data_IF_028101641097
#
_entry.id   IF_028101641097
#
_cell.length_a   1.000
_cell.length_b   1.000
_cell.length_c   1.000
_cell.angle_alpha   90.00
_cell.angle_beta   90.00
_cell.angle_gamma   90.00
#
_symmetry.space_group_name_H-M   'P 1'
#
loop_
_entity.id
_entity.type
_entity.pdbx_description
1 polymer ?
#
# COMPACT_ATOMS: atom_id res chain seq x y z
N UNK A 1 -5.57 11.35 -12.00
CA UNK A 1 -4.44 11.80 -11.59
C UNK A 1 -3.15 11.11 -12.62
N UNK A 2 -3.53 10.25 -13.70
CA UNK A 2 -2.17 10.13 -14.44
C UNK A 2 -2.12 10.74 -15.87
N UNK A 3 -2.64 11.93 -16.20
CA UNK A 3 -3.05 12.35 -17.41
C UNK A 3 -1.49 13.23 -18.01
N UNK A 4 -0.54 12.96 -17.08
CA UNK A 4 0.51 14.07 -17.20
C UNK A 4 1.57 13.08 -17.94
N UNK A 5 2.20 13.43 -19.06
CA UNK A 5 2.79 12.89 -20.32
C UNK A 5 4.43 11.78 -19.56
N UNK A 6 4.82 12.15 -18.25
CA UNK A 6 5.92 11.86 -17.64
C UNK A 6 5.42 10.60 -16.72
N UNK A 7 4.30 10.11 -16.70
CA UNK A 7 3.71 9.02 -16.36
C UNK A 7 3.11 8.09 -17.61
N UNK A 8 3.59 8.27 -18.17
CA UNK A 8 2.77 7.81 -19.07
C UNK A 8 3.47 5.83 -19.31
N UNK A 9 4.53 5.59 -18.73
CA UNK A 9 4.87 4.50 -18.35
C UNK A 9 3.91 3.51 -17.10
N UNK A 10 3.07 4.03 -16.69
CA UNK A 10 2.18 3.89 -15.78
C UNK A 10 1.10 3.76 -15.70
N UNK A 11 0.85 4.00 -17.01
CA UNK A 11 -0.49 3.71 -17.93
C UNK A 11 -1.52 2.06 -17.85
N UNK A 12 -0.35 1.17 -17.68
CA UNK A 12 -0.95 -0.09 -17.52
C UNK A 12 -0.81 -0.77 -15.78
N UNK A 13 -0.37 0.21 -14.85
CA UNK A 13 -0.83 0.12 -13.73
C UNK A 13 -1.78 -0.46 -13.10
N UNK A 14 -2.23 -1.38 -12.05
CA UNK A 14 -3.08 -1.52 -11.39
C UNK A 14 -3.65 -0.26 -10.33
N UNK A 15 -4.80 -0.02 -10.32
CA UNK A 15 -5.35 0.90 -9.97
C UNK A 15 -5.23 0.68 -7.97
N UNK A 16 -4.87 1.91 -7.42
CA UNK A 16 -5.02 1.70 -5.92
C UNK A 16 -6.12 0.73 -5.10
N UNK A 17 -5.47 -0.03 -4.23
CA UNK A 17 -6.88 -1.10 -4.04
C UNK A 17 -6.16 -0.83 -2.66
N UNK A 18 -7.28 -1.50 -1.62
CA UNK A 18 -7.35 -1.50 -0.46
C UNK A 18 -6.15 -2.76 0.38
N UNK A 19 -5.90 -3.38 1.20
CA UNK A 19 -5.37 -4.56 1.87
C UNK A 19 -6.49 -5.37 1.64
N UNK A 20 -7.69 -5.27 1.93
CA UNK A 20 -8.72 -6.15 2.04
C UNK A 20 -9.25 -6.46 0.61
N UNK A 21 -9.51 -5.76 -0.65
CA UNK A 21 -9.91 -5.91 -1.31
C UNK A 21 -8.29 -6.51 -2.20
N UNK A 22 -7.04 -6.66 -1.74
CA UNK A 22 -5.82 -7.38 -2.68
C UNK A 22 -5.33 -8.95 -2.13
N UNK A 23 -6.41 -9.19 -1.29
CA UNK A 23 -6.53 -10.56 -1.01
C UNK A 23 -6.43 -11.68 -2.26
N UNK A 24 -5.59 -12.72 -1.67
CA UNK A 24 -4.97 -13.50 -3.27
C UNK A 24 -4.45 -12.88 -4.43
N UNK A 25 -4.31 -11.44 -4.72
CA UNK A 25 -3.99 -11.13 -5.61
C UNK A 25 -2.10 -10.46 -5.19
N UNK A 26 -1.18 -10.76 -6.77
CA UNK A 26 0.07 -10.73 -6.47
C UNK A 26 0.89 -9.86 -7.89
N UNK A 27 1.81 -9.02 -6.97
CA UNK A 27 2.55 -8.34 -8.00
C UNK A 27 3.84 -8.47 -7.47
N UNK A 28 4.77 -8.24 -8.82
CA UNK A 28 6.04 -7.88 -8.93
C UNK A 28 6.43 -6.90 -7.60
N UNK A 29 6.01 -5.66 -7.60
CA UNK A 29 6.02 -4.59 -6.98
C UNK A 29 5.05 -3.92 -5.83
N UNK A 30 5.31 -3.91 -4.48
CA UNK A 30 3.57 -3.47 -4.47
C UNK A 30 4.58 -1.95 -3.41
N UNK A 31 3.31 -1.25 -3.51
CA UNK A 31 3.47 0.00 -2.52
C UNK A 31 2.28 0.17 -1.44
N UNK A 32 3.20 0.13 -0.19
CA UNK A 32 2.24 -0.13 1.00
C UNK A 32 1.74 1.91 1.33
N UNK A 33 0.90 2.19 1.67
CA UNK A 33 0.62 3.08 2.34
C UNK A 33 0.15 3.71 3.29
N UNK A 34 0.68 4.02 4.42
CA UNK A 34 0.16 3.43 5.75
C UNK A 34 -1.09 4.70 6.29
N UNK A 35 -2.10 4.91 6.44
CA UNK A 35 -2.84 5.84 6.81
C UNK A 35 -2.80 5.94 8.16
N UNK A 36 -1.71 6.07 8.89
CA UNK A 36 -1.39 6.49 10.50
C UNK A 36 -1.55 8.21 10.68
N UNK A 37 -1.51 8.93 9.50
CA UNK A 37 -1.48 9.98 10.07
C UNK A 37 -2.88 10.78 10.16
N UNK A 38 -3.24 12.18 10.85
CA UNK A 38 -4.49 12.74 11.29
C UNK A 38 -5.41 12.29 10.19
N UNK A 39 -6.92 12.80 10.59
CA UNK A 39 -7.10 13.27 11.74
C UNK A 39 -7.79 11.76 13.02
N UNK A 40 -7.13 10.99 12.51
CA UNK A 40 -7.29 10.16 13.68
C UNK A 40 -5.63 9.00 13.52
N UNK A 41 -4.78 9.90 14.12
CA UNK A 41 -3.48 8.80 14.57
C UNK A 41 -3.97 7.80 15.40
N UNK A 42 -3.41 6.63 14.61
CA UNK A 42 -3.25 5.03 15.31
C UNK A 42 -2.80 4.08 14.64
N UNK A 43 -2.86 3.01 15.56
CA UNK A 43 -1.97 1.45 14.88
C UNK A 43 -2.50 1.51 13.70
N UNK A 44 -4.21 1.58 13.41
CA UNK A 44 -4.78 1.12 12.24
C UNK A 44 -4.59 -0.24 12.08
N UNK A 45 -4.17 -0.39 10.28
CA UNK A 45 -3.48 -1.74 9.93
C UNK A 45 -2.81 -2.09 10.42
N UNK A 46 -1.69 -1.66 11.43
CA UNK A 46 -0.77 -2.30 11.80
C UNK A 46 -0.93 -3.20 13.59
N UNK A 47 -2.02 -2.55 13.89
CA UNK A 47 -2.79 -2.99 14.96
C UNK A 47 -3.38 -5.21 14.32
N UNK A 48 -3.35 -4.97 13.22
CA UNK A 48 -4.18 -6.33 12.83
C UNK A 48 -3.21 -7.42 12.26
N UNK A 49 -2.83 -8.13 12.95
CA UNK A 49 -1.27 -9.19 12.37
C UNK A 49 -1.98 -9.92 10.88
N UNK A 50 -3.44 -10.36 10.42
CA UNK A 50 -3.64 -10.76 9.44
C UNK A 50 -3.44 -9.94 8.00
N UNK A 51 -3.77 -8.47 8.65
CA UNK A 51 -3.97 -7.45 7.54
C UNK A 51 -2.53 -7.01 7.11
N UNK A 52 -1.37 -7.56 8.30
CA UNK A 52 0.06 -6.97 8.21
C UNK A 52 0.43 -7.49 7.11
N UNK A 53 0.15 -9.23 8.06
CA UNK A 53 1.02 -10.18 7.03
C UNK A 53 0.21 -10.58 5.19
N UNK A 54 -1.10 -10.13 4.87
CA UNK A 54 -1.21 -10.09 3.68
C UNK A 54 -0.76 -8.80 2.93
N UNK A 55 -0.44 -7.73 3.49
CA UNK A 55 0.50 -6.49 2.93
C UNK A 55 2.11 -6.95 2.70
N UNK A 56 2.58 -7.48 3.41
CA UNK A 56 3.92 -8.37 3.47
C UNK A 56 4.18 -9.07 2.82
N UNK A 57 3.29 -9.86 2.06
CA UNK A 57 3.23 -11.01 0.99
C UNK A 57 3.28 -11.05 0.00
N UNK A 58 2.44 -9.86 -0.35
CA UNK A 58 1.69 -9.50 -1.67
C UNK A 58 2.61 -9.04 -2.80
N UNK A 59 3.99 -8.94 -2.26
CA UNK A 59 4.98 -8.44 -3.57
C UNK A 59 5.91 -9.44 -3.98
N UNK A 60 6.52 -10.05 -4.93
CA UNK A 60 7.29 -11.06 -5.60
C UNK A 60 8.82 -10.45 -5.36
N UNK A 61 9.14 -8.74 -5.94
CA UNK A 61 10.03 -8.64 -6.30
C UNK A 61 10.73 -7.64 -5.20
N UNK A 62 9.42 -6.44 -4.38
CA UNK A 62 9.92 -5.95 -3.99
C UNK A 62 8.68 -5.10 -3.52
N UNK A 63 8.96 -4.50 -1.93
CA UNK A 63 7.88 -3.87 -1.21
C UNK A 63 8.40 -2.47 -0.72
N UNK A 64 7.68 -1.29 -1.04
CA UNK A 64 7.85 -0.03 -0.92
C UNK A 64 6.48 0.20 0.43
N UNK A 65 6.86 0.59 1.63
CA UNK A 65 6.41 1.15 2.40
C UNK A 65 6.44 2.58 2.89
N UNK A 66 5.27 3.29 2.53
CA UNK A 66 5.50 4.74 3.13
C UNK A 66 4.32 5.12 3.98
N UNK A 67 4.99 5.38 5.38
CA UNK A 67 4.17 5.82 6.45
C UNK A 67 4.80 6.43 7.38
N UNK A 68 3.79 7.14 8.76
CA UNK A 68 4.53 7.84 9.44
C UNK A 68 4.62 7.07 10.65
N UNK A 69 5.52 6.74 10.98
CA UNK A 69 6.08 5.91 12.32
C UNK A 69 5.85 6.78 14.29
N UNK A 70 6.17 8.15 13.61
CA UNK A 70 5.34 8.82 15.01
C UNK A 70 3.72 8.91 15.17
N UNK A 71 3.70 8.26 15.32
CA UNK A 71 1.89 8.47 16.01
C UNK A 71 1.77 8.66 16.89
N UNK A 72 1.64 9.66 17.71
CA UNK A 72 1.09 10.40 18.97
C UNK A 72 0.02 10.10 19.40
#
# INVERSE_FOLDING_TARGET
MMKRPQYACLSGMQEAMTIDSFQGQENDIAIAIMTTAHPYPGPGFTAEAQRLNVMLTRHKCGLVIVGDIYVA
#
